data_IF_625248020938
#
_entry.id   IF_625248020938
#
_cell.length_a   1.000
_cell.length_b   1.000
_cell.length_c   1.000
_cell.angle_alpha   90.00
_cell.angle_beta   90.00
_cell.angle_gamma   90.00
#
_symmetry.space_group_name_H-M   'P 1'
#
loop_
_entity.id
_entity.type
_entity.pdbx_description
1 polymer ?
#
# COMPACT_ATOMS: atom_id res chain seq x y z
N UNK A 1 -4.13 5.77 14.54
CA UNK A 1 -2.58 5.52 13.90
C UNK A 1 -1.38 5.13 14.60
N UNK A 2 -0.99 4.12 13.53
CA UNK A 2 0.15 3.11 14.19
C UNK A 2 1.07 3.07 13.29
N UNK A 3 2.61 2.89 13.58
CA UNK A 3 3.19 2.71 12.28
C UNK A 3 3.97 1.31 12.19
N UNK A 4 3.51 0.89 11.03
CA UNK A 4 3.63 -0.65 10.90
C UNK A 4 4.76 -1.22 9.71
N UNK A 5 5.87 -1.67 10.03
CA UNK A 5 7.39 -1.89 9.62
C UNK A 5 7.31 -3.18 9.55
N UNK A 6 7.38 -3.85 8.15
CA UNK A 6 8.17 -5.25 7.91
C UNK A 6 9.67 -4.91 7.88
N UNK A 7 10.19 -6.09 8.15
CA UNK A 7 11.43 -6.96 8.48
C UNK A 7 12.06 -6.84 6.89
N UNK A 8 13.31 -7.62 7.49
CA UNK A 8 13.97 -8.01 5.68
C UNK A 8 13.38 -9.86 5.59
N UNK A 9 12.34 -9.87 4.46
CA UNK A 9 11.63 -11.14 4.02
C UNK A 9 9.90 -10.27 3.78
N UNK A 10 9.66 -11.34 3.45
CA UNK A 10 7.92 -11.64 3.43
C UNK A 10 7.36 -11.28 4.28
N UNK A 11 6.52 -10.31 4.38
CA UNK A 11 5.60 -9.59 5.87
C UNK A 11 4.01 -9.24 5.49
N UNK A 12 3.29 -9.71 6.28
CA UNK A 12 2.31 -9.97 6.33
C UNK A 12 1.53 -8.20 7.32
N UNK A 13 1.43 -6.85 6.50
CA UNK A 13 1.06 -5.77 7.60
C UNK A 13 -0.63 -5.62 7.62
N UNK A 14 -1.40 -5.70 8.67
CA UNK A 14 -2.65 -5.25 8.68
C UNK A 14 -2.77 -3.80 9.11
N UNK A 15 -3.60 -3.55 8.51
CA UNK A 15 -3.48 -1.79 8.96
C UNK A 15 -5.32 -1.71 9.45
N UNK A 16 -5.40 -1.07 10.59
CA UNK A 16 -7.21 -0.74 11.05
C UNK A 16 -6.97 0.77 10.03
N UNK A 17 -7.00 1.83 11.04
CA UNK A 17 -7.41 3.30 10.54
C UNK A 17 -6.57 4.43 11.18
N UNK A 18 -6.49 5.25 9.74
CA UNK A 18 -5.17 5.83 9.79
C UNK A 18 -4.00 5.58 10.57
N UNK A 19 -3.65 4.19 9.87
CA UNK A 19 -2.05 3.43 10.01
C UNK A 19 -1.71 4.40 9.06
N UNK A 20 -0.38 3.67 9.04
CA UNK A 20 0.82 4.17 8.04
C UNK A 20 1.55 2.45 8.16
N UNK A 21 1.40 1.52 6.73
CA UNK A 21 2.12 0.14 6.81
C UNK A 21 3.00 0.37 5.98
N UNK A 22 4.48 0.29 5.99
CA UNK A 22 5.22 0.29 5.18
C UNK A 22 6.07 -1.07 5.16
N UNK A 23 6.09 -2.21 3.86
CA UNK A 23 6.57 -3.35 3.70
C UNK A 23 8.03 -4.13 4.35
N UNK A 24 9.03 -2.99 3.29
CA UNK A 24 10.31 -3.51 3.92
C UNK A 24 11.10 -3.92 2.68
N UNK A 25 11.92 -5.25 3.06
CA UNK A 25 12.41 -5.83 1.77
C UNK A 25 12.13 -6.86 1.79
N UNK A 26 11.85 -7.22 0.54
CA UNK A 26 10.88 -8.92 0.38
C UNK A 26 9.17 -8.49 -0.50
N UNK A 27 8.37 -9.31 -0.94
CA UNK A 27 7.51 -9.27 -1.15
C UNK A 27 6.06 -9.28 -0.31
N UNK A 28 5.76 -8.33 0.32
CA UNK A 28 4.65 -7.78 0.84
C UNK A 28 3.70 -7.95 0.78
N UNK A 29 2.64 -8.25 2.02
CA UNK A 29 1.62 -7.52 2.31
C UNK A 29 1.07 -6.77 2.62
N UNK A 30 0.58 -5.40 2.13
CA UNK A 30 -0.07 -4.60 2.89
C UNK A 30 -1.69 -4.33 3.00
N UNK A 31 -2.48 -5.00 4.20
CA UNK A 31 -4.12 -4.62 4.13
C UNK A 31 -4.72 -4.18 4.94
N UNK A 32 -5.32 -3.60 3.91
CA UNK A 32 -6.14 -1.91 4.60
C UNK A 32 -7.52 -2.32 4.30
N UNK A 33 -7.85 -3.75 3.89
CA UNK A 33 -9.75 -3.80 3.70
C UNK A 33 -10.35 -4.15 5.16
N UNK A 34 -9.86 -4.26 5.79
CA UNK A 34 -10.74 -4.60 6.99
C UNK A 34 -10.54 -3.08 8.39
N UNK A 35 -10.03 -2.17 7.40
CA UNK A 35 -9.68 -1.02 8.03
C UNK A 35 -10.88 -0.12 8.08
N UNK A 36 -10.93 1.20 9.05
CA UNK A 36 -11.67 1.89 8.75
C UNK A 36 -11.53 2.89 7.89
N UNK A 37 -10.26 2.76 7.24
CA UNK A 37 -9.61 3.73 5.79
C UNK A 37 -9.10 4.86 7.13
N UNK A 38 -8.48 6.05 5.74
CA UNK A 38 -7.64 7.04 5.73
C UNK A 38 -5.83 6.47 6.15
N UNK A 39 -6.00 5.15 5.82
CA UNK A 39 -4.68 4.27 5.87
C UNK A 39 -3.67 4.77 4.49
N UNK A 40 -2.13 4.49 5.13
CA UNK A 40 -1.20 5.53 3.94
C UNK A 40 -0.02 4.09 3.60
N UNK A 41 -0.34 3.72 2.64
CA UNK A 41 0.27 1.59 2.51
C UNK A 41 1.43 1.95 1.63
N UNK A 42 2.61 1.94 1.99
CA UNK A 42 3.47 2.23 1.61
C UNK A 42 4.87 0.78 1.19
N UNK A 43 4.50 0.29 -0.33
CA UNK A 43 5.04 -0.93 -0.78
C UNK A 43 6.19 -0.14 -1.80
N UNK A 44 6.80 -1.64 -1.85
CA UNK A 44 8.66 -1.54 -2.64
C UNK A 44 7.89 -2.80 -3.90
N UNK A 45 9.13 -2.52 -5.12
CA UNK A 45 8.55 -3.61 -5.85
C UNK A 45 8.21 -4.75 -5.79
N UNK A 46 6.90 -5.34 -6.16
CA UNK A 46 6.34 -6.90 -6.36
C UNK A 46 5.84 -6.87 -5.15
N UNK A 47 5.12 -6.12 -4.30
CA UNK A 47 4.11 -6.25 -2.66
C UNK A 47 3.01 -6.21 -3.78
N UNK A 48 1.98 -6.74 -2.83
CA UNK A 48 0.51 -6.81 -2.85
C UNK A 48 0.35 -5.44 -1.64
N UNK A 49 -0.58 -4.23 -2.36
CA UNK A 49 -1.30 -3.81 -1.43
C UNK A 49 -2.58 -3.54 -1.71
N UNK A 50 -3.52 -3.91 -0.32
CA UNK A 50 -5.01 -3.83 -0.21
C UNK A 50 -5.64 -2.78 0.32
N UNK A 51 -6.64 -2.34 -0.43
CA UNK A 51 -7.48 -1.35 0.42
C UNK A 51 -8.85 -0.97 0.59
N UNK A 52 -9.24 -0.68 1.08
CA UNK A 52 -10.98 0.12 1.20
C UNK A 52 -10.78 0.93 1.40
N UNK A 53 -11.76 1.91 2.05
CA UNK A 53 -12.40 3.44 1.72
C UNK A 53 -10.94 4.57 2.54
N UNK A 54 -11.14 5.37 1.56
CA UNK A 54 -10.04 6.92 1.76
C UNK A 54 -8.53 6.05 2.43
N UNK A 55 -8.02 5.30 1.48
CA UNK A 55 -6.68 4.72 1.60
C UNK A 55 -5.88 5.42 0.60
N UNK A 56 -4.77 5.62 0.93
CA UNK A 56 -3.49 6.23 0.00
C UNK A 56 -2.44 5.26 -0.37
N UNK A 57 -2.17 4.53 -1.39
CA UNK A 57 -1.18 3.62 -1.62
C UNK A 57 0.30 3.65 -2.37
N UNK A 58 0.56 3.41 -1.98
CA UNK A 58 1.93 3.66 -3.17
C UNK A 58 2.46 2.84 -2.90
N UNK A 59 3.40 2.36 -4.13
CA UNK A 59 4.06 1.28 -4.35
C UNK A 59 5.03 1.48 -5.69
N UNK A 60 5.86 0.57 -5.62
CA UNK A 60 6.88 0.52 -6.69
C UNK A 60 6.73 -0.20 -8.11
N UNK A 61 7.65 -0.56 -8.77
CA UNK A 61 7.74 -1.13 -9.75
C UNK A 61 7.10 -2.83 -9.77
N UNK A 62 5.90 -3.28 -10.18
CA UNK A 62 5.58 -5.01 -9.86
C UNK A 62 4.72 -4.56 -9.02
N UNK A 63 4.09 -3.83 -8.39
CA UNK A 63 3.32 -4.05 -7.65
C UNK A 63 2.26 -4.50 -7.86
N UNK A 64 1.12 -5.06 -7.01
CA UNK A 64 -0.16 -5.30 -7.32
C UNK A 64 -0.96 -4.75 -6.34
N UNK A 65 -2.22 -3.87 -6.99
CA UNK A 65 -3.15 -3.00 -6.18
C UNK A 65 -4.25 -3.55 -6.49
N UNK A 66 -5.02 -3.54 -4.54
CA UNK A 66 -6.40 -4.24 -4.87
C UNK A 66 -6.95 -3.31 -4.24
N UNK A 67 -8.38 -2.61 -4.73
CA UNK A 67 -9.57 -1.44 -3.61
C UNK A 67 -10.75 -2.33 -3.57
N UNK A 68 -10.91 -2.50 -2.82
CA UNK A 68 -12.62 -3.20 -2.47
C UNK A 68 -13.59 -2.11 -2.90
N UNK A 69 -14.30 -2.78 -3.18
CA UNK A 69 -15.52 -2.20 -4.37
C UNK A 69 -16.33 -1.76 -3.64
N UNK A 70 -16.42 -0.43 -2.35
CA UNK A 70 -17.45 0.11 -1.76
C UNK A 70 -16.81 1.84 -1.82
N UNK A 71 -17.79 2.31 -2.76
CA UNK A 71 -17.99 4.09 -2.59
C UNK A 71 -16.52 4.67 -2.25
N UNK A 72 -16.05 4.84 -3.24
CA UNK A 72 -15.15 6.84 -3.75
C UNK A 72 -14.74 7.37 -2.41
N UNK A 73 -14.08 6.97 -2.04
CA UNK A 73 -12.96 7.31 -0.91
C UNK A 73 -12.18 7.75 -1.35
N UNK A 74 -11.64 8.46 -1.92
CA UNK A 74 -10.28 8.62 -3.13
C UNK A 74 -8.91 7.73 -2.63
N UNK A 75 -8.77 6.70 -3.68
CA UNK A 75 -7.70 6.29 -3.31
C UNK A 75 -6.87 6.92 -4.36
N UNK A 76 -5.62 7.08 -4.10
CA UNK A 76 -4.69 8.04 -4.96
C UNK A 76 -3.24 6.50 -5.29
N UNK A 77 -3.23 6.23 -6.53
CA UNK A 77 -2.43 5.05 -6.32
C UNK A 77 -0.83 6.24 -7.64
N UNK A 78 0.32 5.86 -6.46
CA UNK A 78 1.34 6.95 -7.61
C UNK A 78 2.47 5.74 -7.32
N UNK A 79 2.63 5.16 -9.02
CA UNK A 79 3.47 4.76 -8.84
C UNK A 79 5.09 5.76 -9.30
N UNK A 80 6.27 5.33 -8.58
CA UNK A 80 7.45 6.49 -8.37
C UNK A 80 8.04 6.29 -10.05
N UNK A 81 7.70 5.36 -10.79
CA UNK A 81 8.81 4.69 -11.61
C UNK A 81 8.40 5.86 -12.92
N UNK A 82 7.52 6.40 -13.43
CA UNK A 82 7.37 7.57 -14.14
C UNK A 82 8.18 8.06 -15.19
N UNK A 83 9.11 8.77 -14.56
CA UNK A 83 10.45 9.62 -15.46
C UNK A 83 12.09 9.23 -15.38
N UNK A 84 11.76 8.42 -15.94
CA UNK A 84 13.16 8.18 -17.00
C UNK A 84 13.22 7.63 -18.23
N UNK A 85 12.51 7.99 -19.19
CA UNK A 85 12.77 7.52 -20.63
C UNK A 85 11.81 8.87 -21.39
N UNK A 86 12.78 9.71 -21.71
CA UNK A 86 12.80 10.55 -22.77
C UNK A 86 14.17 11.23 -23.22
N UNK A 87 14.23 10.56 -24.19
CA UNK A 87 15.76 10.81 -25.20
C UNK A 87 16.94 11.58 -24.40
#
# INVERSE_FOLDING_TARGET
>A
MERLRGTPGPDGLFAGTQDTPIGGAGDDTLDATDGGGGNWLFGRDGDLLKASSRDLLVGGAGDEFVAGNRLFGRTHWLNLMQHLVLL
#
